data_IF_035114805911
#
_entry.id   IF_035114805911
#
_cell.length_a   1.000
_cell.length_b   1.000
_cell.length_c   1.000
_cell.angle_alpha   90.00
_cell.angle_beta   90.00
_cell.angle_gamma   90.00
#
_symmetry.space_group_name_H-M   'P 1'
#
loop_
_entity.id
_entity.type
_entity.pdbx_description
1 polymer ?
#
# COMPACT_ATOMS: atom_id res chain seq x y z
N UNK A 1 -25.79 8.79 -61.59
CA UNK A 1 -24.25 7.97 -61.30
C UNK A 1 -23.88 8.93 -60.57
N UNK A 2 -23.76 8.81 -58.97
CA UNK A 2 -22.52 9.61 -58.05
C UNK A 2 -22.92 8.96 -56.87
N UNK A 3 -22.66 7.73 -55.97
CA UNK A 3 -22.41 7.59 -54.60
C UNK A 3 -21.35 8.31 -54.33
N UNK A 4 -21.84 9.32 -53.16
CA UNK A 4 -20.65 9.56 -52.20
C UNK A 4 -20.88 8.63 -50.54
N UNK A 5 -19.97 8.04 -50.62
CA UNK A 5 -19.68 6.99 -49.09
C UNK A 5 -18.96 8.45 -48.58
N UNK A 6 -19.59 8.70 -47.09
CA UNK A 6 -18.93 9.39 -46.40
C UNK A 6 -18.35 8.17 -45.23
N UNK A 7 -17.07 8.25 -45.56
CA UNK A 7 -16.43 7.07 -44.28
C UNK A 7 -16.42 7.88 -42.86
N UNK A 8 -17.08 7.60 -42.17
CA UNK A 8 -17.28 7.76 -40.77
C UNK A 8 -15.69 7.20 -39.87
N UNK A 9 -14.30 7.85 -40.01
CA UNK A 9 -13.54 7.16 -39.49
C UNK A 9 -13.57 7.92 -37.96
N UNK A 10 -14.41 6.95 -36.82
CA UNK A 10 -14.08 6.36 -35.25
C UNK A 10 -12.81 6.39 -35.30
N UNK A 11 -12.16 7.40 -34.79
CA UNK A 11 -10.91 7.41 -34.30
C UNK A 11 -11.16 7.26 -32.37
N UNK A 12 -10.89 5.76 -32.08
CA UNK A 12 -11.35 5.23 -30.84
C UNK A 12 -9.98 5.86 -30.55
N UNK A 13 -9.96 7.04 -30.07
CA UNK A 13 -8.63 7.27 -28.71
C UNK A 13 -9.08 6.63 -27.56
N UNK A 14 -8.42 4.96 -27.89
CA UNK A 14 -8.14 4.59 -25.79
C UNK A 14 -7.39 5.27 -25.06
N UNK A 15 -7.72 5.94 -23.75
CA UNK A 15 -7.39 6.45 -22.81
C UNK A 15 -6.09 5.45 -22.44
N UNK A 16 -5.10 5.55 -22.94
CA UNK A 16 -3.93 5.32 -21.83
C UNK A 16 -3.84 5.26 -19.90
N UNK A 17 -5.02 4.37 -19.96
CA UNK A 17 -4.79 4.89 -18.01
C UNK A 17 -2.94 4.09 -17.63
N UNK A 18 -2.43 4.93 -18.20
CA UNK A 18 -0.61 4.85 -17.23
C UNK A 18 -0.96 5.18 -16.09
N UNK A 19 -1.52 4.04 -15.27
CA UNK A 19 -1.16 4.07 -13.64
C UNK A 19 -0.41 2.79 -13.27
N UNK A 20 0.39 3.53 -13.39
CA UNK A 20 2.10 2.23 -12.60
C UNK A 20 2.21 3.53 -11.43
N UNK A 21 2.30 2.08 -10.48
CA UNK A 21 3.63 2.72 -9.66
C UNK A 21 4.93 3.14 -9.65
N UNK A 22 5.08 4.15 -8.67
CA UNK A 22 6.73 4.61 -8.65
C UNK A 22 7.68 3.62 -8.14
N UNK A 23 8.63 2.70 -9.34
CA UNK A 23 9.64 2.92 -8.77
C UNK A 23 10.49 3.25 -7.64
N UNK A 24 10.93 2.63 -6.32
CA UNK A 24 11.79 2.75 -5.57
C UNK A 24 12.66 2.12 -5.79
N UNK A 25 13.77 1.77 -7.08
CA UNK A 25 14.32 1.06 -6.76
C UNK A 25 14.82 0.08 -5.80
N UNK A 26 14.05 -1.35 -5.34
CA UNK A 26 14.06 -1.88 -4.70
C UNK A 26 14.37 -3.50 -5.91
N UNK A 27 15.34 -3.97 -5.18
CA UNK A 27 15.47 -5.27 -6.06
C UNK A 27 14.19 -6.34 -5.92
N UNK A 28 13.73 -7.01 -7.34
CA UNK A 28 12.95 -7.51 -7.13
C UNK A 28 11.68 -7.00 -7.86
N UNK A 29 11.95 -5.71 -7.66
CA UNK A 29 10.38 -4.92 -7.99
C UNK A 29 9.65 -4.99 -8.82
N UNK A 30 8.59 -4.88 -9.11
CA UNK A 30 7.86 -4.92 -10.20
C UNK A 30 6.17 -3.96 -10.18
N UNK A 31 6.39 -3.07 -11.07
CA UNK A 31 5.01 -1.81 -10.67
C UNK A 31 3.30 -2.85 -10.97
N UNK A 32 2.64 -2.94 -10.54
CA UNK A 32 1.44 -3.68 -10.83
C UNK A 32 0.04 -2.68 -10.31
N UNK A 33 -1.08 -3.23 -10.70
CA UNK A 33 -1.92 -3.21 -10.26
C UNK A 33 -2.21 -4.21 -10.08
N UNK A 34 -3.01 -5.03 -8.79
CA UNK A 34 -3.87 -5.87 -8.37
C UNK A 34 -5.23 -5.42 -7.81
N UNK A 35 -6.24 -6.34 -8.32
CA UNK A 35 -7.53 -6.22 -7.88
C UNK A 35 -7.30 -7.90 -6.98
N UNK A 36 -7.98 -7.42 -5.83
CA UNK A 36 -8.39 -8.43 -5.27
C UNK A 36 -9.55 -8.12 -3.54
N UNK A 37 -9.60 -8.61 -2.72
CA UNK A 37 -10.29 -8.28 -1.24
C UNK A 37 -8.99 -8.49 0.24
N UNK A 38 -9.25 -7.09 0.51
CA UNK A 38 -8.33 -6.89 1.53
C UNK A 38 -8.82 -8.27 2.83
N UNK A 39 -8.00 -9.46 3.36
CA UNK A 39 -8.33 -10.04 4.31
C UNK A 39 -7.39 -9.62 5.62
N UNK A 40 -7.72 -10.55 6.41
CA UNK A 40 -6.99 -10.54 7.56
C UNK A 40 -5.85 -11.68 7.19
N UNK A 41 -4.58 -11.66 7.22
CA UNK A 41 -3.75 -12.79 6.43
C UNK A 41 -3.74 -13.81 7.77
N UNK A 42 -4.02 -13.75 8.91
CA UNK A 42 -3.74 -14.69 10.26
C UNK A 42 -5.40 -15.72 10.30
N UNK A 43 -6.36 -14.95 9.74
CA UNK A 43 -7.57 -15.55 9.35
C UNK A 43 -7.31 -16.29 8.40
N UNK A 44 -7.01 -15.97 7.45
CA UNK A 44 -6.98 -17.12 5.98
C UNK A 44 -5.99 -17.74 5.97
N UNK A 45 -4.59 -18.06 6.87
CA UNK A 45 -3.59 -19.03 6.77
C UNK A 45 -4.44 -19.74 7.95
N UNK A 46 -4.89 -19.76 8.95
CA UNK A 46 -4.83 -20.35 10.99
C UNK A 46 -6.23 -20.48 10.77
N UNK A 47 -7.34 -19.73 10.27
CA UNK A 47 -9.04 -19.91 10.80
C UNK A 47 -9.07 -19.10 11.89
N UNK A 48 -8.10 -18.53 12.47
CA UNK A 48 -8.34 -18.02 13.70
C UNK A 48 -8.77 -16.51 13.62
N UNK A 49 -9.96 -16.01 13.19
CA UNK A 49 -10.22 -15.28 12.49
C UNK A 49 -10.88 -14.37 13.57
N UNK A 50 -10.69 -12.63 13.33
CA UNK A 50 -11.24 -11.53 14.17
C UNK A 50 -12.55 -10.46 13.02
N UNK A 51 -13.13 -10.30 13.93
CA UNK A 51 -13.81 -9.37 13.46
C UNK A 51 -13.45 -7.89 12.41
N UNK A 52 -13.65 -7.29 11.38
CA UNK A 52 -13.20 -6.33 10.77
C UNK A 52 -11.49 -6.75 10.73
N UNK A 53 -11.33 -7.73 10.38
CA UNK A 53 -9.93 -7.50 10.21
C UNK A 53 -8.97 -7.79 11.02
N UNK A 54 -9.51 -7.57 12.67
CA UNK A 54 -9.18 -7.14 13.26
C UNK A 54 -8.81 -6.11 13.76
N UNK A 55 -9.43 -4.59 13.53
CA UNK A 55 -9.56 -2.88 13.09
C UNK A 55 -8.11 -2.73 12.85
N UNK A 56 -7.41 -3.14 12.35
CA UNK A 56 -6.22 -2.52 12.30
C UNK A 56 -4.85 -3.31 12.78
N UNK A 57 -5.28 -3.70 13.91
CA UNK A 57 -4.45 -4.59 15.02
C UNK A 57 -3.07 -5.74 14.14
N UNK A 58 -3.88 -6.04 13.10
CA UNK A 58 -2.93 -7.43 12.17
C UNK A 58 -2.92 -6.54 10.68
N UNK A 59 -1.85 -7.84 10.49
CA UNK A 59 -1.38 -7.51 8.87
C UNK A 59 -2.33 -8.06 8.11
N UNK A 60 -2.55 -6.84 7.29
CA UNK A 60 -3.57 -7.07 6.34
C UNK A 60 -3.03 -7.68 5.28
N UNK A 61 -3.94 -8.59 4.38
CA UNK A 61 -3.19 -8.77 2.72
C UNK A 61 -4.41 -8.60 1.91
N UNK A 62 -3.94 -9.17 0.38
CA UNK A 62 -4.76 -8.73 -0.68
C UNK A 62 -5.08 -10.55 -1.47
N UNK A 63 -5.99 -10.62 -1.41
CA UNK A 63 -6.37 -12.30 -1.57
C UNK A 63 -7.06 -11.71 -2.87
N UNK A 64 -6.33 -12.21 -4.14
CA UNK A 64 -6.93 -12.43 -5.64
C UNK A 64 -7.78 -13.35 -6.10
N UNK A 65 -8.09 -13.23 -6.94
CA UNK A 65 -9.39 -14.38 -7.21
C UNK A 65 -8.68 -15.79 -7.93
N UNK A 66 -7.60 -15.71 -7.87
CA UNK A 66 -6.87 -17.04 -7.99
C UNK A 66 -6.28 -17.56 -6.84
N UNK A 67 -7.26 -17.08 -5.69
CA UNK A 67 -6.39 -17.17 -4.31
C UNK A 67 -4.93 -16.79 -3.91
N UNK A 68 -4.80 -16.06 -4.50
CA UNK A 68 -2.84 -15.57 -4.52
C UNK A 68 -3.65 -14.63 -2.69
N UNK A 69 -2.82 -14.92 -1.90
CA UNK A 69 -2.45 -13.64 -0.71
C UNK A 69 -1.00 -12.86 -1.36
N UNK A 70 -1.33 -11.99 -1.13
CA UNK A 70 -0.28 -11.06 -1.47
C UNK A 70 -0.26 -10.23 0.38
N UNK A 71 0.89 -10.24 0.91
CA UNK A 71 1.16 -9.41 2.22
C UNK A 71 1.37 -7.93 1.85
N UNK A 72 0.59 -7.30 2.44
CA UNK A 72 0.41 -5.69 2.71
C UNK A 72 1.47 -5.24 3.40
N UNK A 73 2.87 -5.41 3.26
CA UNK A 73 3.90 -4.78 3.99
C UNK A 73 4.25 -3.48 4.00
N UNK A 74 4.23 -2.53 3.31
CA UNK A 74 4.57 -1.25 2.98
C UNK A 74 3.73 -0.75 2.58
N UNK A 75 3.65 0.79 2.51
CA UNK A 75 3.18 2.13 1.93
C UNK A 75 4.13 3.01 1.83
N UNK A 76 3.65 4.13 1.55
CA UNK A 76 4.41 5.67 0.85
C UNK A 76 4.84 6.45 2.40
N UNK A 77 4.71 6.54 3.32
CA UNK A 77 4.63 7.04 4.17
C UNK A 77 6.15 6.37 4.77
N UNK A 78 7.27 7.05 4.76
CA UNK A 78 8.24 6.09 4.88
C UNK A 78 8.68 4.59 4.80
N UNK A 79 7.96 4.04 3.93
CA UNK A 79 7.88 2.29 4.12
C UNK A 79 6.72 2.20 5.21
N UNK A 80 6.28 2.70 5.97
CA UNK A 80 5.30 2.24 6.68
C UNK A 80 4.34 1.51 6.51
N UNK A 81 3.56 0.42 7.19
CA UNK A 81 2.28 -0.30 6.50
C UNK A 81 1.26 0.36 6.09
N UNK A 82 0.32 0.08 4.97
CA UNK A 82 -0.67 0.66 4.05
C UNK A 82 -1.91 0.17 4.91
N UNK A 83 -1.78 -0.43 6.29
CA UNK A 83 -3.03 -1.29 6.82
C UNK A 83 -4.35 -0.36 7.19
N UNK A 84 -3.73 1.14 7.68
CA UNK A 84 -5.08 1.93 7.76
C UNK A 84 -5.72 2.42 6.67
N UNK A 85 -5.13 3.06 5.46
CA UNK A 85 -5.25 2.75 4.32
C UNK A 85 -6.95 1.79 3.73
N UNK A 86 -6.00 0.88 3.95
CA UNK A 86 -7.11 -0.49 2.88
C UNK A 86 -8.31 -1.37 4.22
N UNK A 87 -8.18 -0.52 5.65
CA UNK A 87 -9.10 -1.27 6.30
C UNK A 87 -10.49 -1.29 6.35
N UNK A 88 -10.72 -0.20 6.06
CA UNK A 88 -12.64 0.06 4.91
C UNK A 88 -12.52 -0.73 4.33
N UNK A 89 -11.84 -1.37 3.63
CA UNK A 89 -12.26 -2.63 2.82
C UNK A 89 -11.92 -4.07 3.10
N UNK A 90 -11.76 -4.01 4.44
CA UNK A 90 -11.99 -5.03 4.94
C UNK A 90 -13.14 -6.37 4.49
N UNK A 91 -12.63 -7.26 3.87
CA UNK A 91 -13.92 -8.26 3.26
C UNK A 91 -14.58 -7.73 2.31
N UNK A 92 -13.91 -6.94 1.24
CA UNK A 92 -14.90 -6.35 0.49
C UNK A 92 -13.65 -5.75 -1.00
N UNK A 93 -14.04 -5.79 -2.25
CA UNK A 93 -13.08 -5.51 -3.21
C UNK A 93 -12.17 -4.21 -3.31
N UNK A 94 -11.27 -4.39 -3.74
CA UNK A 94 -10.44 -3.37 -4.13
C UNK A 94 -9.16 -3.59 -5.15
N UNK A 95 -9.32 -2.25 -5.88
CA UNK A 95 -7.80 -2.42 -6.49
C UNK A 95 -6.90 -1.49 -5.71
N UNK A 96 -5.63 -1.82 -5.85
CA UNK A 96 -4.12 -1.63 -5.44
C UNK A 96 -3.56 -1.85 -6.42
N UNK A 97 -2.58 -0.17 -6.24
CA UNK A 97 -1.70 0.14 -7.10
C UNK A 97 -0.13 0.02 -6.63
N UNK A 98 0.74 -0.48 -7.27
CA UNK A 98 1.67 -0.53 -6.00
C UNK A 98 3.22 -1.56 -6.76
N UNK A 99 4.16 -1.65 -5.65
CA UNK A 99 5.02 -2.79 -5.88
C UNK A 99 5.13 -3.56 -5.48
N UNK A 100 5.07 -4.73 -6.35
CA UNK A 100 5.16 -6.22 -6.20
C UNK A 100 6.44 -6.93 -6.00
N UNK A 101 7.05 -7.39 -4.75
CA UNK A 101 8.71 -7.68 -4.47
C UNK A 101 9.07 -9.10 -4.85
N UNK A 102 8.90 -9.59 -5.85
CA UNK A 102 9.05 -11.05 -6.02
C UNK A 102 10.10 -11.37 -5.61
N UNK A 103 10.60 -11.56 -4.59
CA UNK A 103 11.69 -12.08 -3.45
C UNK A 103 11.36 -13.73 -3.48
N UNK A 104 12.40 -14.45 -3.74
CA UNK A 104 11.99 -15.74 -3.98
C UNK A 104 11.60 -16.63 -2.54
N UNK A 105 12.26 -15.57 -1.38
CA UNK A 105 11.83 -15.94 -0.29
C UNK A 105 10.82 -15.84 0.69
N UNK A 106 10.21 -14.35 0.00
CA UNK A 106 8.94 -14.18 0.43
C UNK A 106 7.99 -13.00 -0.51
N UNK A 107 7.19 -13.05 -1.19
CA UNK A 107 6.48 -12.26 -1.95
C UNK A 107 5.78 -10.87 -0.88
N UNK A 108 6.30 -9.72 -1.39
CA UNK A 108 6.12 -8.28 -0.68
C UNK A 108 4.92 -7.45 -1.42
N UNK A 109 4.40 -6.78 -0.94
CA UNK A 109 3.50 -5.76 -1.55
C UNK A 109 3.63 -4.24 -0.94
N UNK A 110 4.35 -3.73 -1.82
CA UNK A 110 4.05 -2.01 -1.34
C UNK A 110 2.75 -1.76 -1.54
N UNK A 111 1.88 -0.87 -1.00
CA UNK A 111 0.44 -0.39 -1.88
C UNK A 111 0.93 1.29 -1.92
N UNK A 112 0.81 2.05 -2.78
CA UNK A 112 1.04 3.03 -2.74
C UNK A 112 -0.28 4.00 -2.95
N UNK A 113 -1.33 3.09 -3.75
CA UNK A 113 -2.70 4.07 -3.96
C UNK A 113 -3.66 2.95 -4.28
N UNK A 114 -4.68 3.35 -3.71
CA UNK A 114 -5.84 2.07 -3.70
C UNK A 114 -7.03 3.31 -4.40
N UNK A 115 -8.37 2.02 -4.83
CA UNK A 115 -9.57 2.60 -4.95
C UNK A 115 -10.43 1.58 -4.58
N UNK A 116 -11.68 1.27 -4.36
CA UNK A 116 -13.20 0.74 -4.49
C UNK A 116 -12.57 0.01 -6.04
N UNK A 117 -13.22 -1.12 -5.78
CA UNK A 117 -13.28 -1.82 -7.18
C UNK A 117 -14.14 -1.33 -8.50
N UNK A 118 -14.05 -0.90 -9.69
CA UNK A 118 -14.76 -0.40 -10.06
C UNK A 118 -14.71 1.47 -10.32
N UNK A 119 -14.26 1.95 -9.11
CA UNK A 119 -14.11 3.72 -8.89
C UNK A 119 -12.90 3.64 -9.84
N UNK A 120 -12.98 5.02 -10.56
CA UNK A 120 -11.91 5.98 -11.46
C UNK A 120 -11.35 6.87 -10.21
N UNK A 121 -11.31 6.89 -9.06
CA UNK A 121 -10.80 7.68 -7.99
C UNK A 121 -9.59 7.19 -7.12
N UNK A 122 -8.61 7.04 -7.10
CA UNK A 122 -7.44 6.64 -6.82
C UNK A 122 -6.75 7.31 -5.46
N UNK A 123 -6.73 6.77 -4.32
CA UNK A 123 -6.32 7.48 -3.07
C UNK A 123 -4.63 6.74 -3.07
N UNK A 124 -4.17 7.66 -2.40
CA UNK A 124 -2.64 7.55 -1.46
C UNK A 124 -2.81 6.41 -0.54
N UNK A 125 -1.95 6.16 -0.80
CA UNK A 125 -1.95 4.63 0.98
C UNK A 125 -0.98 5.49 1.78
N UNK A 126 -1.71 6.54 2.53
CA UNK A 126 -1.20 7.15 3.37
C UNK A 126 -1.36 7.67 4.57
N UNK A 127 -2.81 6.55 4.88
CA UNK A 127 -3.00 6.55 6.35
C UNK A 127 -2.62 6.22 7.78
N UNK A 128 -1.46 5.61 7.49
CA UNK A 128 -0.49 5.50 8.30
C UNK A 128 -0.35 7.26 9.39
N UNK A 129 0.29 7.86 7.92
CA UNK A 129 0.69 9.45 8.31
C UNK A 129 -0.47 10.09 8.69
N UNK A 130 -1.79 10.12 8.12
CA UNK A 130 -2.80 10.50 8.46
C UNK A 130 -3.47 10.12 10.01
N UNK A 131 -3.43 9.22 9.98
CA UNK A 131 -3.76 8.34 11.65
C UNK A 131 -2.71 9.07 12.80
N UNK A 132 -1.37 9.06 12.16
CA UNK A 132 -0.25 9.02 13.21
C UNK A 132 -0.54 10.96 13.73
N UNK A 133 -0.82 11.71 12.79
CA UNK A 133 -0.79 12.97 12.82
C UNK A 133 -2.18 13.43 13.29
N UNK A 134 -3.09 12.47 13.23
CA UNK A 134 -4.41 12.82 14.04
C UNK A 134 -3.95 12.47 15.64
N UNK A 135 -3.21 11.58 16.01
CA UNK A 135 -2.51 11.40 17.50
C UNK A 135 -1.88 12.50 18.27
N UNK A 136 -0.80 12.99 17.24
CA UNK A 136 0.11 13.40 17.99
C UNK A 136 0.26 14.80 17.26
N UNK A 137 -0.34 15.57 16.10
CA UNK A 137 -0.44 16.88 15.90
C UNK A 137 0.20 16.92 14.37
N UNK A 138 0.92 17.91 14.23
CA UNK A 138 1.52 18.00 12.70
C UNK A 138 2.83 18.31 13.14
N UNK A 139 3.84 18.00 11.74
CA UNK A 139 5.28 17.76 11.89
C UNK A 139 5.86 17.61 10.79
N UNK A 140 6.78 17.94 10.14
CA UNK A 140 7.56 18.00 9.08
C UNK A 140 8.11 16.95 8.89
N UNK A 141 8.32 16.11 10.05
CA UNK A 141 9.22 14.85 9.84
C UNK A 141 8.50 13.55 10.77
N UNK A 142 7.58 13.28 11.02
CA UNK A 142 6.28 12.27 12.08
C UNK A 142 7.79 11.62 12.72
N UNK A 143 8.39 10.55 12.10
CA UNK A 143 9.15 10.10 12.93
C UNK A 143 9.93 11.03 13.96
N UNK A 144 10.65 11.93 13.91
CA UNK A 144 11.30 12.30 14.47
C UNK A 144 10.40 12.99 15.90
N UNK A 145 9.24 13.33 15.79
CA UNK A 145 8.09 13.83 16.86
C UNK A 145 7.20 12.63 17.24
N UNK A 146 7.76 10.96 16.66
CA UNK A 146 6.96 9.73 17.45
C UNK A 146 7.52 9.91 18.49
N UNK A 147 6.41 9.97 20.02
CA UNK A 147 6.92 9.41 21.09
C UNK A 147 7.86 7.74 21.51
N UNK A 148 7.02 6.81 20.94
CA UNK A 148 8.05 6.10 20.73
C UNK A 148 9.52 5.75 20.73
N UNK A 149 9.73 6.55 18.83
CA UNK A 149 11.22 6.36 18.37
C UNK A 149 11.90 7.55 19.37
N UNK A 150 11.40 8.70 20.07
CA UNK A 150 12.05 9.43 21.09
C UNK A 150 12.29 8.92 22.42
N UNK A 151 11.67 8.07 22.50
CA UNK A 151 12.20 6.73 24.09
C UNK A 151 12.93 6.25 23.75
N UNK A 152 12.92 5.37 21.89
CA UNK A 152 14.02 4.25 21.88
C UNK A 152 15.35 4.98 21.77
N UNK A 153 15.10 5.95 21.09
CA UNK A 153 16.33 7.05 20.58
C UNK A 153 17.32 7.58 21.89
N UNK A 154 16.31 8.12 23.13
CA UNK A 154 16.66 7.91 24.07
C UNK A 154 17.40 7.37 24.92
N UNK A 155 16.87 5.65 24.45
CA UNK A 155 17.82 5.24 25.47
C UNK A 155 18.78 3.57 24.95
N UNK A 156 18.50 4.17 23.93
CA UNK A 156 20.04 3.52 22.97
C UNK A 156 20.74 4.08 22.13
N UNK A 157 20.79 5.51 21.98
CA UNK A 157 21.26 6.30 21.05
C UNK A 157 21.05 6.28 19.39
N UNK A 158 21.12 7.30 18.89
CA UNK A 158 20.69 7.33 17.40
C UNK A 158 20.73 6.23 16.23
N UNK A 159 21.73 5.36 17.01
CA UNK A 159 22.10 4.17 16.12
C UNK A 159 22.17 2.49 16.39
N UNK A 160 20.93 2.71 17.18
CA UNK A 160 20.62 1.62 18.14
C UNK A 160 21.45 1.23 19.43
N UNK A 161 22.49 1.83 19.14
CA UNK A 161 23.89 1.05 20.35
C UNK A 161 23.53 1.73 20.96
N UNK A 162 23.73 2.02 22.71
CA UNK A 162 24.28 2.08 23.53
C UNK A 162 25.41 2.84 23.72
N UNK A 163 25.54 4.29 23.50
CA UNK A 163 26.71 4.40 24.11
C UNK A 163 27.85 4.83 22.32
N UNK A 164 27.04 3.90 21.64
CA UNK A 164 27.52 4.88 19.88
C UNK A 164 26.79 5.63 19.53
N UNK A 165 28.03 6.86 19.27
CA UNK A 165 27.59 7.86 18.24
C UNK A 165 28.13 7.93 16.69
N UNK A 166 27.54 8.94 16.05
CA UNK A 166 27.58 8.82 14.54
C UNK A 166 28.99 9.75 14.46
N UNK A 167 29.26 9.38 13.68
CA UNK A 167 30.94 10.37 13.07
C UNK A 167 30.83 11.63 12.53
N UNK A 168 31.29 12.18 13.38
CA UNK A 168 30.90 13.93 13.28
C UNK A 168 31.07 14.15 11.63
#
# INVERSE_FOLDING_TARGET
MRYLFLGLALAVSAPSLTFAAESVGAQYENEIVLKGQIVDIVCELTGNCTKECGEGKRVLGLKTDDSTIYLIAKGPPLFANANESVLPFCAKPIEVDGLLIKNPKMPLLFVQRYRAAGSADWKDADGFEVAWKARNGESDEWFRKDPLVVEIVKKSGPLGIPGLAPKP
#
